data_IF_483666240755
#
_entry.id   IF_483666240755
#
_cell.length_a   1.000
_cell.length_b   1.000
_cell.length_c   1.000
_cell.angle_alpha   90.00
_cell.angle_beta   90.00
_cell.angle_gamma   90.00
#
_symmetry.space_group_name_H-M   'P 1'
#
loop_
_entity.id
_entity.type
_entity.pdbx_description
1 polymer ?
#
# COMPACT_ATOMS: atom_id res chain seq x y z
N UNK A 1 -58.69 37.48 49.73
CA UNK A 1 -59.07 37.75 48.43
C UNK A 1 -57.92 38.14 47.44
N UNK A 2 -57.25 37.57 46.88
CA UNK A 2 -57.21 36.99 45.62
C UNK A 2 -57.38 38.21 44.72
N UNK A 3 -56.35 38.61 43.82
CA UNK A 3 -55.32 37.58 43.00
C UNK A 3 -54.18 38.34 42.14
N UNK A 4 -52.95 38.29 42.47
CA UNK A 4 -51.57 39.20 41.64
C UNK A 4 -51.37 38.60 40.74
N UNK A 5 -51.84 38.64 39.15
CA UNK A 5 -51.02 38.09 38.19
C UNK A 5 -49.84 39.16 37.87
N UNK A 6 -48.44 38.63 37.99
CA UNK A 6 -47.66 38.64 36.69
C UNK A 6 -47.08 37.57 36.45
N UNK A 7 -47.31 37.29 34.88
CA UNK A 7 -46.62 36.94 34.54
C UNK A 7 -45.23 36.02 34.50
N UNK A 8 -45.25 34.79 34.77
CA UNK A 8 -43.52 34.12 34.85
C UNK A 8 -43.02 33.98 33.31
N UNK A 9 -41.72 34.90 33.44
CA UNK A 9 -41.28 34.80 32.05
C UNK A 9 -40.13 33.25 32.52
N UNK A 10 -40.43 32.56 31.85
CA UNK A 10 -39.65 31.19 31.77
C UNK A 10 -38.23 31.48 30.91
N UNK A 11 -36.94 30.93 31.47
CA UNK A 11 -35.72 31.14 31.46
C UNK A 11 -35.64 29.91 30.61
N UNK A 12 -35.14 30.31 28.93
CA UNK A 12 -34.35 29.71 28.11
C UNK A 12 -32.86 30.48 27.95
N UNK A 13 -32.34 29.73 28.88
CA UNK A 13 -30.93 29.54 28.27
C UNK A 13 -30.63 28.47 27.44
N UNK A 14 -30.06 29.18 26.52
CA UNK A 14 -29.72 28.39 25.35
C UNK A 14 -28.42 27.90 25.30
N UNK A 15 -28.21 27.28 26.33
CA UNK A 15 -26.39 26.72 26.37
C UNK A 15 -25.97 26.07 24.50
N UNK A 16 -25.50 27.97 24.28
CA UNK A 16 -24.90 27.75 22.85
C UNK A 16 -23.65 26.52 23.43
N UNK A 17 -23.57 25.63 23.17
CA UNK A 17 -22.20 24.86 22.94
C UNK A 17 -21.37 25.29 21.57
N UNK A 18 -19.97 25.65 21.72
CA UNK A 18 -19.40 26.18 20.98
C UNK A 18 -19.24 25.39 19.56
N UNK A 19 -20.07 24.97 18.66
CA UNK A 19 -19.94 24.09 17.50
C UNK A 19 -18.46 24.30 17.29
N UNK A 20 -17.66 23.63 17.46
CA UNK A 20 -16.29 23.73 16.87
C UNK A 20 -16.46 23.45 15.45
N UNK A 21 -16.57 24.38 14.72
CA UNK A 21 -16.87 24.27 13.11
C UNK A 21 -15.12 24.09 13.05
N UNK A 22 -14.58 22.47 12.66
CA UNK A 22 -13.12 22.03 12.04
C UNK A 22 -13.83 23.24 10.84
N UNK A 23 -13.35 24.06 10.02
CA UNK A 23 -12.99 24.63 8.80
C UNK A 23 -12.61 23.53 8.19
N UNK A 24 -12.76 22.67 7.66
CA UNK A 24 -12.31 21.78 6.65
C UNK A 24 -12.40 22.79 5.71
N UNK A 25 -11.16 23.12 4.26
CA UNK A 25 -10.62 23.63 3.18
C UNK A 25 -11.91 23.02 2.76
N UNK A 26 -12.75 23.64 2.13
CA UNK A 26 -13.82 23.06 0.54
C UNK A 26 -13.55 22.05 0.12
N UNK A 27 -13.44 20.84 0.16
CA UNK A 27 -12.76 19.56 -0.88
C UNK A 27 -13.26 19.94 -2.02
N UNK A 28 -12.64 20.58 -2.99
CA UNK A 28 -11.97 20.43 -4.31
C UNK A 28 -12.56 19.23 -5.19
N UNK A 29 -13.68 18.89 -5.47
CA UNK A 29 -14.22 17.65 -6.60
C UNK A 29 -13.45 17.88 -7.42
N UNK A 30 -12.37 16.74 -8.01
CA UNK A 30 -11.94 17.02 -8.85
C UNK A 30 -12.40 17.20 -10.54
N UNK A 31 -11.75 17.26 -11.60
CA UNK A 31 -12.44 17.37 -12.78
C UNK A 31 -11.93 15.98 -13.31
N UNK A 32 -13.21 15.86 -14.25
CA UNK A 32 -13.36 14.98 -15.14
C UNK A 32 -13.07 15.25 -16.87
N UNK A 33 -11.76 14.97 -17.53
CA UNK A 33 -11.56 15.39 -18.64
C UNK A 33 -11.58 13.63 -19.94
N UNK A 34 -12.37 12.77 -19.77
CA UNK A 34 -12.42 11.62 -20.52
C UNK A 34 -11.99 10.30 -20.21
N UNK A 35 -10.88 10.42 -19.18
CA UNK A 35 -10.22 9.11 -19.09
C UNK A 35 -10.90 8.04 -18.02
N UNK A 36 -11.11 6.97 -19.16
CA UNK A 36 -12.02 6.39 -18.34
C UNK A 36 -11.57 5.38 -16.90
N UNK A 37 -9.71 5.45 -17.28
CA UNK A 37 -9.49 4.76 -16.14
C UNK A 37 -9.65 5.62 -14.92
N UNK A 38 -10.19 7.04 -15.03
CA UNK A 38 -10.20 7.91 -14.01
C UNK A 38 -11.60 7.95 -13.54
N UNK A 39 -12.63 7.52 -14.38
CA UNK A 39 -14.15 7.80 -14.02
C UNK A 39 -14.88 7.34 -13.01
N UNK A 40 -14.28 6.13 -12.27
CA UNK A 40 -14.58 5.44 -10.93
C UNK A 40 -14.28 6.59 -10.23
N UNK A 41 -12.92 6.59 -9.90
CA UNK A 41 -12.76 7.48 -8.97
C UNK A 41 -13.19 8.94 -8.91
N UNK A 42 -13.22 9.63 -10.15
CA UNK A 42 -14.15 10.67 -9.91
C UNK A 42 -15.65 10.60 -10.29
N UNK A 43 -16.44 9.52 -10.18
CA UNK A 43 -18.07 9.23 -10.42
C UNK A 43 -18.12 9.21 -8.23
N UNK A 44 -17.23 8.29 -7.77
CA UNK A 44 -17.28 7.90 -6.24
C UNK A 44 -17.48 9.17 -5.50
N UNK A 45 -16.40 10.10 -6.19
CA UNK A 45 -16.30 11.32 -5.14
C UNK A 45 -17.21 12.33 -5.57
N UNK A 46 -17.69 12.40 -6.71
CA UNK A 46 -19.17 13.04 -7.41
C UNK A 46 -20.14 12.73 -6.65
N UNK A 47 -20.28 11.03 -6.66
CA UNK A 47 -21.28 10.63 -6.22
C UNK A 47 -21.66 10.84 -4.55
N UNK A 48 -20.83 10.47 -3.68
CA UNK A 48 -20.65 11.25 -2.25
C UNK A 48 -20.51 12.51 -1.89
N UNK A 49 -20.43 13.53 -2.57
CA UNK A 49 -20.03 14.54 -2.37
C UNK A 49 -21.85 15.40 -2.87
N UNK A 50 -21.86 15.19 -3.73
CA UNK A 50 -22.94 15.60 -4.07
C UNK A 50 -24.47 15.55 -4.77
N UNK A 51 -24.09 13.50 -5.24
CA UNK A 51 -25.26 12.66 -6.33
C UNK A 51 -26.28 12.45 -5.19
N UNK A 52 -25.90 11.75 -4.44
CA UNK A 52 -26.30 11.50 -2.90
C UNK A 52 -26.92 12.39 -1.89
N UNK A 53 -26.86 13.27 -1.74
CA UNK A 53 -27.13 14.36 -0.81
C UNK A 53 -28.62 15.12 -1.41
N UNK A 54 -29.45 15.11 -0.82
CA UNK A 54 -30.76 15.37 -1.02
C UNK A 54 -31.53 16.58 -0.93
N UNK A 55 -30.50 17.42 -0.46
CA UNK A 55 -30.27 18.85 0.37
C UNK A 55 -29.80 19.53 -0.89
N UNK A 56 -29.45 19.26 -1.98
CA UNK A 56 -29.29 19.96 -3.59
C UNK A 56 -29.91 19.85 -4.77
N UNK A 57 -30.36 20.58 -4.94
CA UNK A 57 -31.10 20.72 -6.48
C UNK A 57 -30.70 20.19 -7.22
N UNK A 58 -31.35 19.47 -8.01
CA UNK A 58 -31.30 18.68 -9.46
C UNK A 58 -29.99 19.75 -10.02
N UNK A 59 -30.96 20.78 -10.52
CA UNK A 59 -30.30 21.79 -11.79
C UNK A 59 -28.99 22.40 -10.90
N UNK A 60 -28.81 22.31 -10.00
CA UNK A 60 -27.36 22.73 -9.16
C UNK A 60 -27.00 21.61 -9.04
N UNK A 61 -26.84 20.42 -9.05
CA UNK A 61 -26.37 19.32 -9.36
C UNK A 61 -25.97 19.08 -11.15
N UNK A 62 -26.65 19.63 -11.80
CA UNK A 62 -26.37 19.47 -13.04
C UNK A 62 -25.05 20.57 -13.69
N UNK A 63 -25.44 21.35 -12.99
CA UNK A 63 -24.30 23.22 -13.21
C UNK A 63 -23.04 22.63 -12.62
N UNK A 64 -22.92 22.06 -11.49
CA UNK A 64 -22.01 21.91 -10.40
C UNK A 64 -21.50 20.11 -11.44
N UNK A 65 -21.69 19.29 -11.70
CA UNK A 65 -21.43 18.48 -13.12
C UNK A 65 -20.80 18.78 -13.95
N UNK A 66 -21.49 19.57 -14.97
CA UNK A 66 -21.08 20.52 -16.02
C UNK A 66 -19.69 21.29 -15.74
N UNK A 67 -19.76 21.64 -14.74
CA UNK A 67 -18.33 22.45 -14.57
C UNK A 67 -17.23 21.39 -13.72
N UNK A 68 -17.40 20.54 -13.92
CA UNK A 68 -16.33 19.39 -13.57
C UNK A 68 -15.56 18.43 -14.54
N UNK A 69 -16.95 18.71 -16.04
CA UNK A 69 -16.54 17.97 -17.15
C UNK A 69 -15.27 18.70 -17.32
N UNK A 70 -14.55 18.18 -18.49
CA UNK A 70 -13.56 19.13 -19.00
C UNK A 70 -13.51 18.08 -20.54
N UNK A 71 -12.88 18.77 -21.45
CA UNK A 71 -11.59 18.05 -22.71
C UNK A 71 -12.87 16.96 -23.23
N UNK A 72 -12.49 15.63 -23.32
CA UNK A 72 -14.01 14.24 -24.25
C UNK A 72 -15.28 14.55 -23.43
N UNK A 73 -14.93 14.39 -22.05
CA UNK A 73 -16.35 14.29 -21.05
C UNK A 73 -17.29 15.83 -21.33
N UNK A 74 -17.02 16.61 -21.75
CA UNK A 74 -17.57 17.41 -22.23
C UNK A 74 -18.58 16.98 -23.68
N UNK A 75 -18.32 16.48 -24.46
CA UNK A 75 -18.95 15.76 -25.63
C UNK A 75 -20.39 15.26 -25.18
N UNK A 76 -20.13 14.71 -23.38
CA UNK A 76 -21.94 14.30 -23.20
C UNK A 76 -23.15 15.25 -23.23
N UNK A 77 -22.19 16.57 -23.15
CA UNK A 77 -23.33 17.89 -22.96
C UNK A 77 -23.99 18.19 -24.50
N UNK A 78 -23.78 17.80 -25.21
CA UNK A 78 -24.30 18.22 -26.26
C UNK A 78 -25.98 19.08 -26.25
N UNK A 79 -26.13 20.04 -25.99
CA UNK A 79 -27.39 20.72 -27.16
C UNK A 79 -28.68 19.96 -25.48
N UNK A 80 -28.03 20.06 -24.71
CA UNK A 80 -28.79 19.92 -23.53
C UNK A 80 -28.44 21.19 -22.24
N UNK A 81 -30.15 21.93 -21.72
CA UNK A 81 -30.14 22.71 -20.97
C UNK A 81 -30.20 22.48 -19.62
N UNK A 82 -29.72 23.37 -18.75
CA UNK A 82 -30.37 22.96 -17.33
C UNK A 82 -31.63 22.31 -17.06
N UNK A 83 -32.18 21.28 -16.62
CA UNK A 83 -33.09 20.70 -16.22
C UNK A 83 -33.37 19.39 -15.36
N UNK A 84 -34.25 19.25 -14.57
CA UNK A 84 -34.52 18.01 -13.67
C UNK A 84 -34.03 16.54 -14.33
N UNK A 85 -34.84 16.61 -15.51
CA UNK A 85 -34.69 15.56 -16.78
C UNK A 85 -33.34 15.16 -17.58
N UNK A 86 -32.93 16.43 -17.42
CA UNK A 86 -31.56 16.73 -18.61
C UNK A 86 -30.44 16.58 -17.42
N UNK A 87 -31.01 16.06 -16.13
CA UNK A 87 -29.48 15.81 -15.05
C UNK A 87 -29.58 14.43 -14.88
N UNK A 88 -30.53 13.93 -15.28
CA UNK A 88 -30.89 11.73 -14.98
C UNK A 88 -30.27 11.98 -16.32
N UNK A 89 -30.45 12.49 -17.04
CA UNK A 89 -29.85 11.87 -18.66
C UNK A 89 -28.68 11.95 -18.98
N UNK A 90 -27.84 13.41 -18.15
CA UNK A 90 -26.56 13.51 -18.50
C UNK A 90 -25.52 12.52 -17.89
N UNK A 91 -26.37 12.28 -16.29
CA UNK A 91 -25.75 11.36 -15.58
C UNK A 91 -25.62 9.62 -16.17
N UNK A 92 -27.16 9.24 -16.93
CA UNK A 92 -26.82 8.25 -17.65
C UNK A 92 -25.96 8.06 -18.77
N UNK A 93 -25.79 9.18 -19.46
CA UNK A 93 -25.37 9.39 -20.81
C UNK A 93 -23.56 9.19 -20.74
N UNK A 94 -23.25 10.19 -19.03
CA UNK A 94 -21.79 9.98 -18.79
C UNK A 94 -21.40 8.44 -18.18
N UNK A 95 -22.28 7.94 -17.13
CA UNK A 95 -22.52 6.21 -16.82
C UNK A 95 -21.69 5.20 -17.95
N UNK A 96 -22.84 5.60 -19.06
CA UNK A 96 -23.17 5.01 -20.39
C UNK A 96 -21.75 4.73 -21.29
N UNK A 97 -21.34 5.91 -21.26
CA UNK A 97 -19.97 6.39 -21.55
C UNK A 97 -18.60 5.93 -21.06
N UNK A 98 -18.24 6.41 -19.90
CA UNK A 98 -17.56 6.17 -18.83
C UNK A 98 -17.15 4.75 -17.98
N UNK A 99 -18.03 4.46 -17.62
CA UNK A 99 -18.64 3.29 -16.63
C UNK A 99 -18.45 1.83 -17.67
N UNK A 100 -17.05 1.60 -17.72
CA UNK A 100 -16.44 0.58 -18.36
C UNK A 100 -16.21 -0.69 -17.10
N UNK A 101 -17.19 -1.55 -16.52
CA UNK A 101 -16.91 -2.56 -15.93
C UNK A 101 -15.98 -3.77 -16.22
N UNK A 102 -16.44 -3.92 -17.64
CA UNK A 102 -15.94 -5.46 -18.22
C UNK A 102 -13.99 -4.59 -18.30
N UNK A 103 -13.94 -3.34 -18.72
CA UNK A 103 -12.46 -2.91 -19.03
C UNK A 103 -12.11 -3.14 -17.71
N UNK A 104 -12.63 -2.03 -16.37
CA UNK A 104 -12.07 -2.37 -15.31
C UNK A 104 -11.53 -3.54 -14.84
N UNK A 105 -12.09 -3.99 -14.78
CA UNK A 105 -12.23 -5.78 -14.32
C UNK A 105 -10.88 -6.46 -15.08
N UNK A 106 -10.64 -5.87 -16.36
CA UNK A 106 -9.76 -6.50 -17.15
C UNK A 106 -8.37 -6.02 -16.83
N UNK A 107 -8.60 -4.51 -16.62
CA UNK A 107 -7.44 -3.87 -15.89
C UNK A 107 -6.91 -4.11 -14.71
N UNK A 108 -7.94 -4.74 -13.75
CA UNK A 108 -7.22 -5.38 -12.42
C UNK A 108 -7.23 -6.59 -12.39
N UNK A 109 -7.71 -7.54 -13.30
CA UNK A 109 -6.62 -8.19 -13.14
C UNK A 109 -5.11 -8.20 -14.03
N UNK A 110 -4.97 -8.06 -14.77
CA UNK A 110 -3.74 -7.75 -15.61
C UNK A 110 -2.88 -6.92 -14.32
N UNK A 111 -3.14 -5.59 -13.47
CA UNK A 111 -2.32 -5.53 -12.61
C UNK A 111 -2.12 -7.04 -11.49
N UNK A 112 -3.33 -7.79 -11.25
CA UNK A 112 -2.65 -8.83 -10.29
C UNK A 112 -1.51 -9.87 -10.84
N UNK A 113 -2.25 -9.64 -12.56
CA UNK A 113 -0.94 -10.28 -13.06
C UNK A 113 0.78 -10.03 -13.24
N UNK A 114 0.13 -8.59 -13.39
CA UNK A 114 1.71 -7.85 -13.85
C UNK A 114 2.72 -7.30 -12.59
N UNK A 115 1.91 -7.99 -11.07
CA UNK A 115 2.40 -7.50 -9.97
C UNK A 115 3.65 -8.49 -10.11
N UNK A 116 5.35 -7.73 -9.74
CA UNK A 116 5.87 -8.77 -9.59
C UNK A 116 5.91 -9.42 -8.36
N UNK A 117 6.91 -11.19 -8.08
CA UNK A 117 7.39 -11.79 -7.25
C UNK A 117 7.80 -10.88 -6.25
N UNK A 118 7.07 -11.24 -4.48
CA UNK A 118 7.98 -10.59 -3.55
C UNK A 118 9.27 -10.76 -3.52
N UNK A 119 9.93 -10.26 -2.87
CA UNK A 119 11.25 -11.06 -2.34
C UNK A 119 11.30 -11.07 -0.93
N UNK A 120 12.35 -11.75 -0.73
CA UNK A 120 12.76 -12.51 1.15
C UNK A 120 12.76 -11.60 1.88
N UNK A 121 12.71 -9.95 1.83
CA UNK A 121 12.23 -9.28 2.61
C UNK A 121 10.61 -8.95 3.49
N UNK A 122 10.63 -8.96 4.62
CA UNK A 122 9.19 -8.76 5.29
C UNK A 122 8.65 -7.62 4.78
N UNK A 123 9.32 -6.23 4.79
CA UNK A 123 8.68 -5.13 4.43
C UNK A 123 8.31 -5.05 2.59
N UNK A 124 8.85 -5.59 1.75
CA UNK A 124 8.48 -5.95 0.27
C UNK A 124 6.95 -7.08 0.68
N UNK A 125 7.41 -8.26 1.26
CA UNK A 125 6.30 -8.59 1.34
C UNK A 125 4.81 -8.20 1.81
N UNK A 126 5.27 -7.43 2.54
CA UNK A 126 4.26 -6.61 3.08
C UNK A 126 3.86 -5.34 2.32
N UNK A 127 4.08 -4.69 1.48
CA UNK A 127 4.14 -3.76 0.12
C UNK A 127 3.42 -4.60 -0.93
N UNK A 128 3.50 -5.58 -0.83
CA UNK A 128 2.77 -6.76 -2.48
C UNK A 128 1.67 -7.42 -1.60
N UNK A 129 1.63 -7.50 -0.50
CA UNK A 129 0.63 -7.95 0.58
C UNK A 129 -0.75 -6.75 0.57
N UNK A 130 -0.20 -5.39 0.66
CA UNK A 130 -1.49 -3.97 0.47
C UNK A 130 -1.52 -3.96 -1.30
N UNK A 131 -0.61 -4.07 -1.75
CA UNK A 131 -0.80 -4.07 -3.18
C UNK A 131 -2.11 -5.22 -3.72
N UNK A 132 -2.31 -6.48 -3.70
CA UNK A 132 -2.99 -7.05 -3.89
C UNK A 132 -4.20 -7.24 -3.36
N UNK A 133 -4.51 -6.69 -2.02
CA UNK A 133 -5.80 -6.51 -0.88
C UNK A 133 -6.08 -5.69 -1.73
N UNK A 134 -5.48 -3.96 -1.90
CA UNK A 134 -6.18 -3.22 -3.13
C UNK A 134 -6.64 -3.52 -4.14
N UNK A 135 -6.15 -4.18 -4.77
CA UNK A 135 -6.31 -4.78 -5.91
C UNK A 135 -7.71 -5.68 -5.72
N UNK A 136 -7.62 -6.64 -5.22
CA UNK A 136 -8.83 -7.98 -4.94
C UNK A 136 -10.41 -7.10 -4.11
N UNK A 137 -9.95 -5.77 -3.67
CA UNK A 137 -11.15 -5.39 -2.69
C UNK A 137 -11.56 -4.69 -3.95
N UNK A 138 -11.23 -3.98 -4.72
CA UNK A 138 -11.45 -3.25 -6.24
C UNK A 138 -12.19 -4.12 -6.73
N UNK A 139 -11.73 -5.41 -7.20
CA UNK A 139 -12.14 -6.59 -8.00
C UNK A 139 -13.66 -7.04 -7.07
N UNK A 140 -13.84 -7.10 -6.17
CA UNK A 140 -15.48 -7.10 -5.83
C UNK A 140 -16.40 -6.72 -5.58
N UNK A 141 -16.09 -5.39 -6.65
CA UNK A 141 -17.39 -4.97 -7.07
C UNK A 141 -17.65 -5.64 -8.06
N UNK A 142 -16.96 -6.42 -8.78
CA UNK A 142 -17.43 -6.44 -10.62
C UNK A 142 -17.39 -8.09 -10.91
N UNK A 143 -16.55 -9.23 -9.39
CA UNK A 143 -17.06 -10.43 -9.35
C UNK A 143 -16.79 -10.75 -8.01
N UNK A 144 -17.35 -12.16 -8.08
CA UNK A 144 -17.54 -12.86 -7.00
C UNK A 144 -16.23 -14.10 -6.77
N UNK A 145 -15.10 -13.25 -6.18
CA UNK A 145 -13.26 -13.52 -6.35
C UNK A 145 -13.74 -15.11 -5.67
N UNK A 146 -14.44 -15.93 -4.53
CA UNK A 146 -14.26 -17.20 -4.44
C UNK A 146 -15.03 -18.55 -5.45
N UNK A 147 -15.49 -17.39 -6.41
CA UNK A 147 -15.75 -18.61 -7.52
C UNK A 147 -14.30 -18.72 -8.83
N UNK A 148 -13.37 -18.19 -8.39
CA UNK A 148 -12.79 -18.09 -9.43
C UNK A 148 -11.56 -18.81 -9.15
N UNK A 149 -10.98 -19.63 -9.35
CA UNK A 149 -10.13 -20.64 -8.58
C UNK A 149 -8.72 -19.95 -9.00
N UNK A 150 -8.27 -19.43 -10.55
CA UNK A 150 -6.80 -18.68 -10.32
C UNK A 150 -6.52 -17.40 -9.92
N UNK A 151 -7.83 -16.61 -9.27
CA UNK A 151 -7.09 -15.72 -8.61
C UNK A 151 -6.31 -16.31 -6.98
N UNK A 152 -6.25 -17.19 -6.40
CA UNK A 152 -6.18 -18.04 -5.42
C UNK A 152 -4.86 -18.26 -5.88
N UNK A 153 -4.83 -19.12 -6.69
CA UNK A 153 -2.96 -19.33 -7.30
C UNK A 153 -2.19 -18.40 -7.74
N UNK A 154 -3.03 -17.56 -8.88
CA UNK A 154 -2.13 -16.08 -8.51
C UNK A 154 -1.81 -15.20 -7.43
N UNK A 155 -2.69 -14.97 -6.67
CA UNK A 155 -2.52 -14.42 -5.14
C UNK A 155 -0.95 -15.29 -4.76
N UNK A 156 -0.89 -16.48 -4.61
CA UNK A 156 0.23 -17.46 -3.79
C UNK A 156 1.32 -17.19 -4.60
N UNK A 157 1.31 -17.11 -6.08
CA UNK A 157 2.79 -17.03 -7.11
C UNK A 157 3.35 -15.98 -6.33
N UNK A 158 2.90 -14.74 -6.12
CA UNK A 158 3.47 -13.48 -5.54
C UNK A 158 4.00 -13.33 -4.47
N UNK A 159 4.38 -14.32 -4.16
CA UNK A 159 4.84 -14.69 -2.31
C UNK A 159 5.98 -15.48 -2.83
N UNK A 160 7.50 -15.26 -1.83
CA UNK A 160 8.45 -16.35 -2.33
C UNK A 160 7.87 -17.63 -2.06
N UNK A 161 8.75 -18.59 -2.64
CA UNK A 161 8.45 -20.23 -2.49
C UNK A 161 8.16 -20.52 -1.12
N UNK A 162 9.24 -20.10 -0.23
CA UNK A 162 9.44 -20.43 1.37
C UNK A 162 7.81 -20.12 2.24
N UNK A 163 7.21 -19.00 1.83
CA UNK A 163 5.64 -18.11 1.95
C UNK A 163 5.24 -19.18 1.57
N UNK A 164 5.32 -19.50 0.03
CA UNK A 164 3.99 -20.85 -0.32
C UNK A 164 3.97 -22.09 0.31
N UNK A 165 5.13 -22.10 0.78
CA UNK A 165 5.34 -23.44 1.56
C UNK A 165 4.28 -23.85 3.11
N UNK A 166 4.85 -22.70 3.77
CA UNK A 166 4.45 -22.13 4.89
C UNK A 166 2.56 -22.59 4.98
N UNK A 167 1.74 -21.77 4.00
CA UNK A 167 0.83 -21.50 3.69
C UNK A 167 0.27 -23.35 3.54
N UNK A 168 0.84 -23.75 2.53
CA UNK A 168 0.15 -25.07 2.11
C UNK A 168 0.67 -25.99 3.33
N UNK A 169 1.49 -25.88 4.17
CA UNK A 169 1.51 -26.04 5.58
C UNK A 169 0.42 -26.13 6.28
N UNK A 170 0.19 -24.82 6.47
CA UNK A 170 -0.89 -24.52 7.58
C UNK A 170 -2.29 -24.90 6.65
N UNK A 171 -2.73 -25.22 5.37
CA UNK A 171 -3.54 -25.97 5.14
C UNK A 171 -3.90 -27.51 5.40
N UNK A 172 -2.46 -28.20 5.19
CA UNK A 172 -2.50 -29.57 5.39
C UNK A 172 -2.98 -29.82 6.87
N UNK A 173 -2.29 -28.80 7.98
CA UNK A 173 -2.72 -28.99 9.26
C UNK A 173 -4.18 -28.41 9.50
N UNK A 174 -4.72 -28.01 8.63
CA UNK A 174 -6.00 -27.59 8.90
C UNK A 174 -6.88 -29.20 8.06
N UNK A 175 -6.44 -29.84 7.01
CA UNK A 175 -7.34 -30.43 6.41
C UNK A 175 -8.28 -30.06 5.26
N UNK A 176 -8.10 -28.89 4.92
CA UNK A 176 -8.86 -28.43 3.95
C UNK A 176 -8.10 -27.33 3.29
N UNK A 177 -8.49 -27.22 1.53
CA UNK A 177 -7.96 -25.60 0.69
C UNK A 177 -8.13 -24.50 1.28
N UNK A 178 -7.54 -23.63 1.38
CA UNK A 178 -8.32 -22.25 2.06
C UNK A 178 -8.75 -21.35 1.09
N UNK A 179 -10.24 -20.80 1.65
CA UNK A 179 -10.47 -19.55 0.58
C UNK A 179 -9.78 -18.39 0.43
N UNK A 180 -10.37 -17.54 -0.61
CA UNK A 180 -9.09 -16.18 -0.79
C UNK A 180 -9.31 -15.65 0.54
N UNK A 181 -10.08 -15.62 1.34
CA UNK A 181 -10.41 -14.52 2.70
C UNK A 181 -8.89 -15.35 3.68
N UNK A 182 -9.28 -16.57 3.57
CA UNK A 182 -8.18 -17.39 4.76
C UNK A 182 -6.87 -17.44 4.21
N UNK A 183 -6.24 -17.27 2.86
CA UNK A 183 -5.51 -17.26 2.26
C UNK A 183 -4.40 -15.92 2.76
N UNK A 184 -5.33 -14.69 2.70
CA UNK A 184 -5.33 -13.22 2.61
C UNK A 184 -4.60 -13.19 4.43
N UNK A 185 -5.40 -13.71 5.08
CA UNK A 185 -5.21 -14.04 6.38
C UNK A 185 -4.19 -14.40 7.05
N UNK A 186 -3.50 -15.77 6.37
CA UNK A 186 -2.64 -16.54 6.80
C UNK A 186 -1.09 -15.87 6.11
N UNK A 187 -1.39 -15.51 5.21
CA UNK A 187 -0.46 -14.57 4.21
C UNK A 187 0.30 -13.48 5.70
N UNK A 188 -0.71 -12.52 5.93
CA UNK A 188 -0.66 -11.26 6.86
C UNK A 188 0.08 -11.99 8.07
N UNK A 189 -0.59 -13.10 8.61
CA UNK A 189 0.30 -14.16 9.88
C UNK A 189 1.86 -13.76 9.79
N UNK A 190 1.70 -14.53 8.43
CA UNK A 190 3.35 -15.04 8.10
C UNK A 190 4.46 -14.22 7.93
N UNK A 191 3.41 -13.26 7.00
CA UNK A 191 4.64 -12.19 6.90
C UNK A 191 4.34 -11.18 8.32
N UNK A 192 3.79 -10.89 8.94
CA UNK A 192 3.99 -10.35 10.85
C UNK A 192 5.23 -11.50 11.38
N UNK A 193 4.91 -12.80 11.56
CA UNK A 193 5.90 -13.25 12.17
C UNK A 193 7.16 -13.03 10.71
N UNK A 194 7.30 -12.69 10.10
CA UNK A 194 8.65 -12.48 8.73
C UNK A 194 9.44 -11.46 9.45
N UNK A 195 8.38 -10.06 9.38
CA UNK A 195 9.01 -8.76 9.86
C UNK A 195 9.55 -8.71 12.04
N UNK A 196 8.57 -9.55 12.51
CA UNK A 196 9.11 -9.94 13.83
C UNK A 196 10.15 -10.70 13.75
N UNK A 197 11.38 -11.44 13.15
CA UNK A 197 12.19 -11.99 12.62
C UNK A 197 13.00 -11.60 12.65
N UNK A 198 13.16 -10.36 11.85
CA UNK A 198 13.95 -9.88 11.02
C UNK A 198 14.81 -8.52 12.24
N UNK A 199 13.17 -8.14 12.40
CA UNK A 199 13.87 -7.38 13.58
C UNK A 199 14.52 -7.69 14.78
N UNK A 200 14.13 -8.75 15.12
CA UNK A 200 14.37 -10.01 16.45
C UNK A 200 16.38 -10.46 15.87
N UNK A 201 16.65 -10.79 14.56
CA UNK A 201 17.66 -11.58 14.19
C UNK A 201 18.08 -10.41 13.37
N UNK A 202 18.96 -9.12 13.77
CA UNK A 202 19.45 -8.50 12.29
C UNK A 202 20.13 -9.01 11.32
N UNK A 203 20.23 -8.75 10.05
CA UNK A 203 21.28 -9.71 9.02
C UNK A 203 22.63 -8.54 9.19
N UNK A 204 24.00 -9.40 9.73
CA UNK A 204 25.43 -8.79 9.94
C UNK A 204 25.04 -8.07 8.25
N UNK A 205 25.50 -6.81 9.00
CA UNK A 205 25.67 -5.88 7.32
C UNK A 205 26.69 -6.13 6.39
N UNK A 206 25.95 -6.44 5.14
CA UNK A 206 27.15 -6.92 4.28
C UNK A 206 27.50 -5.46 3.66
N UNK A 207 28.58 -5.36 4.26
CA UNK A 207 29.89 -4.27 3.21
C UNK A 207 29.95 -4.28 1.88
N UNK A 208 28.44 -2.94 1.67
CA UNK A 208 28.52 -2.33 0.30
C UNK A 208 29.79 -1.84 0.80
N UNK A 209 30.72 -2.58 -0.25
CA UNK A 209 31.89 -1.78 -1.07
C UNK A 209 31.29 -1.14 -2.14
N UNK A 210 31.19 0.49 -1.27
CA UNK A 210 30.57 1.72 -1.96
C UNK A 210 32.19 1.69 -3.23
N UNK A 211 31.39 1.47 -4.22
CA UNK A 211 32.58 1.76 -5.69
C UNK A 211 32.40 3.03 -5.98
N UNK A 212 33.31 3.70 -5.36
CA UNK A 212 33.44 5.66 -5.48
C UNK A 212 32.90 6.40 -6.66
N UNK A 213 31.77 6.84 -6.51
CA UNK A 213 31.94 8.39 -7.27
C UNK A 213 33.29 9.24 -7.25
N UNK A 214 34.13 8.89 -8.46
CA UNK A 214 34.89 9.99 -8.85
C UNK A 214 34.44 11.55 -8.57
N UNK A 215 34.99 11.99 -7.37
CA UNK A 215 34.77 13.80 -7.51
C UNK A 215 35.80 14.84 -7.07
N UNK A 216 36.61 14.80 -8.52
CA UNK A 216 37.44 15.92 -8.62
C UNK A 216 37.55 16.89 -7.58
N UNK A 217 38.54 17.17 -6.56
CA UNK A 217 38.62 18.27 -6.17
C UNK A 217 40.38 18.22 -5.72
N UNK A 218 40.70 19.36 -6.01
CA UNK A 218 41.61 20.29 -6.50
C UNK A 218 42.98 19.95 -5.02
N UNK A 219 44.18 19.91 -5.60
CA UNK A 219 45.12 20.10 -4.32
C UNK A 219 45.60 21.46 -3.99
N UNK A 220 45.83 21.14 -3.03
CA UNK A 220 46.94 22.30 -2.26
C UNK A 220 47.90 21.75 -0.75
N UNK A 221 49.10 21.83 -1.02
CA UNK A 221 50.52 21.26 -0.92
C UNK A 221 50.36 21.74 0.92
N UNK A 222 50.65 20.30 1.52
CA UNK A 222 51.79 20.47 2.56
C UNK A 222 51.83 18.97 3.43
N UNK A 223 52.88 18.63 3.40
CA UNK A 223 53.69 17.23 3.81
C UNK A 223 54.05 17.96 5.46
N UNK A 224 53.79 17.16 6.67
CA UNK A 224 55.06 16.74 7.47
C UNK A 224 54.61 15.11 6.90
N UNK A 225 55.55 14.52 7.55
CA UNK A 225 55.76 13.15 8.09
C UNK A 225 55.24 12.55 9.04
N UNK A 226 54.29 11.24 9.01
CA UNK A 226 54.03 10.14 9.96
C UNK A 226 55.33 9.54 11.18
N UNK A 227 54.84 10.14 12.40
CA UNK A 227 55.54 9.29 13.42
C UNK A 227 54.55 8.02 13.76
N UNK A 228 55.67 7.43 13.42
CA UNK A 228 54.91 6.26 14.12
C UNK A 228 54.13 5.72 15.29
N UNK A 229 53.22 4.29 14.13
CA UNK A 229 51.94 3.87 15.36
C UNK A 229 52.79 2.38 15.79
N UNK A 230 52.53 2.29 16.83
CA UNK A 230 52.57 0.65 17.44
C UNK A 230 51.79 -0.16 16.49
N UNK A 231 52.23 -1.52 15.96
CA UNK A 231 51.64 -2.41 15.41
C UNK A 231 51.22 -3.62 16.36
N UNK A 232 50.26 -3.41 16.36
CA UNK A 232 49.35 -5.13 17.21
C UNK A 232 49.57 -6.48 16.77
N UNK A 233 50.24 -7.19 17.21
CA UNK A 233 50.83 -8.41 16.67
C UNK A 233 49.67 -8.97 15.81
N UNK A 234 50.70 -9.26 14.52
CA UNK A 234 49.89 -10.15 13.49
C UNK A 234 50.54 -11.16 13.75
N UNK A 235 49.42 -12.36 14.00
CA UNK A 235 49.58 -13.75 14.09
C UNK A 235 50.16 -14.17 12.77
N UNK A 236 50.86 -14.30 12.11
CA UNK A 236 51.34 -14.82 11.35
C UNK A 236 50.61 -16.70 10.92
N UNK A 237 49.80 -16.89 10.27
CA UNK A 237 49.45 -18.41 10.17
C UNK A 237 49.96 -19.02 8.79
N UNK A 238 51.33 -19.60 9.39
CA UNK A 238 51.98 -20.92 8.61
C UNK A 238 51.03 -21.90 8.40
N UNK A 239 50.69 -22.25 6.78
CA UNK A 239 49.87 -23.17 6.33
C UNK A 239 50.51 -24.44 7.24
N UNK A 240 51.69 -24.52 7.15
CA UNK A 240 52.39 -26.16 7.41
C UNK A 240 52.11 -26.40 8.83
N UNK A 241 51.82 -25.87 9.92
CA UNK A 241 52.30 -25.87 11.02
C UNK A 241 50.57 -26.26 11.79
N UNK A 242 49.94 -27.07 12.54
CA UNK A 242 48.58 -27.19 13.17
C UNK A 242 48.35 -25.91 14.17
N UNK A 243 47.19 -25.84 14.11
CA UNK A 243 47.01 -24.22 15.03
C UNK A 243 46.52 -25.02 16.09
N UNK A 244 46.80 -25.90 16.58
CA UNK A 244 45.84 -26.22 17.83
C UNK A 244 47.09 -27.32 18.91
N UNK A 245 47.97 -27.03 18.09
CA UNK A 245 49.48 -27.90 18.42
C UNK A 245 50.59 -27.55 18.27
N UNK A 246 51.10 -26.89 17.13
CA UNK A 246 52.04 -25.95 16.57
C UNK A 246 52.83 -27.38 15.38
N UNK A 247 52.34 -28.53 15.87
CA UNK A 247 53.23 -29.58 14.89
C UNK A 247 53.11 -29.48 13.39
N UNK A 248 54.41 -29.74 12.83
CA UNK A 248 54.12 -29.85 11.61
C UNK A 248 54.17 -30.93 10.89
N UNK A 249 53.62 -32.36 11.88
CA UNK A 249 53.36 -33.76 11.43
C UNK A 249 52.04 -33.73 10.96
N UNK A 250 51.08 -32.81 11.02
CA UNK A 250 49.79 -32.92 10.67
C UNK A 250 49.26 -31.63 10.55
N UNK A 251 47.85 -31.77 9.33
CA UNK A 251 47.05 -30.78 9.42
C UNK A 251 45.95 -30.31 10.81
N UNK A 252 45.66 -29.22 10.95
CA UNK A 252 44.80 -28.82 12.26
C UNK A 252 43.50 -29.82 11.81
N UNK A 253 43.18 -30.25 10.79
CA UNK A 253 41.88 -31.19 10.68
C UNK A 253 42.36 -32.37 11.32
N UNK A 254 43.29 -32.55 11.55
CA UNK A 254 43.99 -34.24 11.93
C UNK A 254 44.46 -34.08 13.14
N UNK A 255 43.90 -33.19 14.15
CA UNK A 255 44.63 -33.03 15.58
C UNK A 255 43.84 -33.91 16.35
N UNK A 256 44.33 -34.89 17.19
CA UNK A 256 43.59 -35.32 17.91
C UNK A 256 43.82 -35.14 19.62
N UNK A 257 44.20 -33.68 19.67
CA UNK A 257 44.43 -32.61 21.25
C UNK A 257 42.58 -31.84 20.92
N UNK A 258 42.11 -32.62 21.90
CA UNK A 258 40.37 -31.89 22.25
C UNK A 258 40.49 -30.90 22.77
N UNK A 259 39.92 -30.30 22.17
CA UNK A 259 39.83 -28.61 22.64
C UNK A 259 39.55 -28.52 24.09
N UNK A 260 40.07 -27.61 24.80
CA UNK A 260 39.97 -27.38 26.12
C UNK A 260 39.03 -25.97 25.94
#
# INVERSE_FOLDING_TARGET
MANSNKPIVDTNEVSTRPHLSIQLEKLALPTFDGDITKFQQFWCSFELAVHKDENIDLNMKYLYLQSLLTGDAKAVLQDLEPSQDNYHHLVRALKKRYDCPRMNRALLHQALQELPTASDVGSDMRSTWFRISGILHSLKRYEDLNKVLSIIDLVRSKFPLVIQEKLNDAEFQRGTDFDLQQVMVHLDNIISSREKFELSCPRPAVSVSSRDHSAERQRSRSSPRPRSRSKSPSVTYDPSKCCFCDSSSHSSRRCDQRIR
#
